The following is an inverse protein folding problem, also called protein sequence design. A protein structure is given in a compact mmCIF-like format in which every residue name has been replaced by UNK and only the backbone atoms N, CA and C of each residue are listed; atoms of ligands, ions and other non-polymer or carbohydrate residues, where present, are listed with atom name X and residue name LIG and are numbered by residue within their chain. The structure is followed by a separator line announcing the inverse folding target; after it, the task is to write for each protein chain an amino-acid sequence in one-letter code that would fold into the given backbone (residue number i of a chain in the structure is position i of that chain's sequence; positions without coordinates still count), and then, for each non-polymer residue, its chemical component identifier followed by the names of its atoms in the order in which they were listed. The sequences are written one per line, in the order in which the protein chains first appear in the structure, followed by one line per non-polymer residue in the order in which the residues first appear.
data_IF_434467210738
#
_entry.id   IF_434467210738
#
_cell.length_a   1.000
_cell.length_b   1.000
_cell.length_c   1.000
_cell.angle_alpha   90.00
_cell.angle_beta   90.00
_cell.angle_gamma   90.00
#
_symmetry.space_group_name_H-M   'P 1'
#
loop_
_entity.id
_entity.type
_entity.pdbx_description
1 polymer ?
#
# COMPACT_ATOMS: atom_id res chain seq x y z
N UNK A 1 21.80 7.26 -7.06
CA UNK A 1 21.83 6.73 -6.43
C UNK A 1 21.67 5.85 -6.14
N UNK A 2 21.44 5.55 -5.21
CA UNK A 2 21.31 4.85 -4.61
C UNK A 2 20.04 4.14 -4.61
N UNK A 3 19.98 3.08 -4.63
CA UNK A 3 18.70 2.30 -4.66
C UNK A 3 18.96 1.68 -3.55
N UNK A 4 18.24 1.49 -2.91
CA UNK A 4 18.14 0.59 -1.92
C UNK A 4 17.08 -0.39 -1.81
N UNK A 5 17.18 -1.43 -1.30
CA UNK A 5 16.64 -2.59 -1.05
C UNK A 5 14.61 -1.93 -0.31
N UNK A 6 15.66 -0.83 0.03
CA UNK A 6 14.32 -0.06 0.74
C UNK A 6 13.12 0.23 -0.15
N UNK A 7 13.64 0.66 -1.44
CA UNK A 7 12.47 1.23 -2.68
C UNK A 7 11.77 -0.14 -3.06
N UNK A 8 11.73 -1.45 -2.83
CA UNK A 8 10.35 -2.61 -3.12
C UNK A 8 9.50 -2.17 -1.92
N UNK A 9 10.12 -1.99 -1.24
CA UNK A 9 8.63 -2.01 0.27
C UNK A 9 8.06 -0.86 -0.32
N UNK A 10 8.85 0.62 -0.54
CA UNK A 10 8.81 1.52 -0.34
C UNK A 10 7.05 1.81 -1.50
N UNK A 11 7.36 0.87 -2.58
CA UNK A 11 6.89 0.76 -3.86
C UNK A 11 5.17 -0.02 -3.41
N UNK A 12 5.60 -0.84 -2.62
CA UNK A 12 4.46 -2.04 -2.26
C UNK A 12 3.73 -0.69 -1.46
N UNK A 13 4.20 -0.04 -0.63
CA UNK A 13 3.71 0.62 0.39
C UNK A 13 2.65 1.64 -0.58
N UNK A 14 3.29 1.99 -1.43
CA UNK A 14 2.87 3.22 -2.12
C UNK A 14 1.41 2.36 -3.02
N UNK A 15 1.69 1.35 -3.47
CA UNK A 15 0.90 0.67 -4.46
C UNK A 15 -0.69 0.29 -3.63
N UNK A 16 -0.23 -0.14 -1.73
CA UNK A 16 -1.39 -0.36 -1.89
C UNK A 16 -1.91 0.61 -1.25
N UNK A 17 -1.57 1.58 -0.74
CA UNK A 17 -2.23 2.97 -0.62
C UNK A 17 -3.19 3.88 -1.70
N UNK A 18 -2.76 3.18 -2.92
CA UNK A 18 -3.08 3.69 -4.44
C UNK A 18 -4.52 2.75 -3.92
N UNK A 19 -4.49 1.51 -4.07
CA UNK A 19 -5.61 0.30 -3.94
C UNK A 19 -6.58 0.60 -2.94
N UNK A 20 -5.97 1.17 -1.88
CA UNK A 20 -7.07 1.41 -0.85
C UNK A 20 -7.92 2.45 -1.27
N UNK A 21 -7.31 3.58 -1.58
CA UNK A 21 -8.09 4.69 -2.03
C UNK A 21 -8.64 4.75 -3.17
N UNK A 22 -8.47 3.54 -4.16
CA UNK A 22 -9.59 2.88 -5.08
C UNK A 22 -10.40 2.25 -4.69
N UNK A 23 -10.55 1.75 -3.82
CA UNK A 23 -11.60 0.91 -3.09
C UNK A 23 -11.00 -0.44 -3.41
N UNK A 24 -9.98 -0.84 -3.52
CA UNK A 24 -9.64 -2.02 -3.97
C UNK A 24 -9.60 -3.10 -2.54
N UNK A 25 -10.27 -4.29 -3.18
CA UNK A 25 -9.90 -5.14 -1.93
C UNK A 25 -8.59 -5.70 -1.11
N UNK A 26 -8.46 -5.81 -0.12
CA UNK A 26 -7.16 -6.24 0.47
C UNK A 26 -6.66 -7.90 -0.42
N UNK A 27 -7.68 -8.17 -1.03
CA UNK A 27 -7.17 -9.59 -1.16
C UNK A 27 -6.46 -9.15 -3.14
N UNK A 28 -7.09 -7.85 -3.03
CA UNK A 28 -6.08 -7.20 -4.88
C UNK A 28 -4.52 -7.39 -4.38
N UNK A 29 -3.71 -7.76 -3.37
CA UNK A 29 -2.44 -7.52 -3.16
C UNK A 29 -2.01 -8.36 -4.77
N UNK A 30 -1.11 -7.90 -5.52
CA UNK A 30 0.03 -8.52 -6.15
C UNK A 30 0.87 -9.13 -5.98
N UNK A 31 1.51 -9.03 -4.31
CA UNK A 31 2.80 -9.27 -4.05
C UNK A 31 2.46 -10.83 -3.39
N UNK A 32 3.38 -11.51 -3.11
CA UNK A 32 3.16 -13.34 -3.05
C UNK A 32 4.15 -13.11 -1.72
N UNK A 33 5.33 -12.60 -1.45
CA UNK A 33 6.61 -11.79 -0.43
C UNK A 33 5.70 -11.30 0.98
N UNK A 34 5.68 -12.09 2.00
CA UNK A 34 5.11 -11.56 3.49
C UNK A 34 5.93 -10.53 3.34
N UNK A 35 6.96 -10.00 3.35
CA UNK A 35 7.35 -8.65 3.94
C UNK A 35 7.17 -7.48 2.46
N UNK A 36 7.04 -7.96 1.50
CA UNK A 36 5.99 -6.75 0.66
C UNK A 36 4.26 -6.77 1.03
N UNK A 37 3.94 -8.07 0.86
CA UNK A 37 3.08 -8.06 0.91
C UNK A 37 2.21 -7.10 2.48
N UNK A 38 3.29 -7.26 3.61
CA UNK A 38 2.62 -6.57 4.78
C UNK A 38 2.74 -4.92 4.70
N UNK A 39 4.01 -4.71 3.57
CA UNK A 39 3.96 -3.05 3.49
C UNK A 39 2.87 -2.63 2.51
N UNK A 40 2.39 -3.82 1.02
CA UNK A 40 1.54 -3.09 0.73
C UNK A 40 -0.22 -3.34 1.39
N UNK A 41 -0.13 -3.97 2.64
CA UNK A 41 -1.60 -3.55 3.23
C UNK A 41 -1.09 -2.65 4.21
N UNK A 42 0.39 -2.34 4.65
CA UNK A 42 0.29 -1.27 5.14
C UNK A 42 -0.41 -0.01 4.77
N UNK A 43 -0.20 0.39 3.32
CA UNK A 43 -0.55 1.37 2.66
C UNK A 43 -2.10 1.32 2.62
N UNK A 44 -2.85 0.02 2.34
CA UNK A 44 -4.16 -0.07 1.98
C UNK A 44 -4.57 0.33 3.29
N UNK A 45 -4.53 0.26 4.34
CA UNK A 45 -4.77 -0.01 6.18
C UNK A 45 -4.81 2.15 5.88
N UNK A 46 -3.44 2.57 5.85
CA UNK A 46 -3.74 3.87 5.72
C UNK A 46 -4.52 4.55 5.25
N UNK A 47 -5.14 3.80 3.69
CA UNK A 47 -5.67 4.38 2.54
C UNK A 47 -6.87 4.68 3.27
N UNK A 48 -7.54 3.36 3.80
CA UNK A 48 -8.87 3.30 4.26
C UNK A 48 -8.98 4.38 5.36
N UNK A 49 -8.23 4.21 6.36
CA UNK A 49 -7.79 5.37 7.34
C UNK A 49 -8.19 6.47 6.60
N UNK A 50 -7.57 7.00 5.27
CA UNK A 50 -7.85 8.41 5.38
C UNK A 50 -9.39 8.65 4.43
N UNK A 51 -9.49 7.81 4.10
CA UNK A 51 -10.96 7.73 3.10
C UNK A 51 -12.00 8.00 3.87
N UNK A 52 -11.80 6.91 5.42
CA UNK A 52 -12.79 7.40 6.54
C UNK A 52 -12.86 8.83 6.79
N UNK A 53 -11.35 9.08 6.74
CA UNK A 53 -11.78 10.74 8.16
C UNK A 53 -11.78 11.78 6.63
N UNK A 54 -11.88 11.28 5.39
CA UNK A 54 -12.46 12.57 4.54
C UNK A 54 -10.82 13.30 4.19
N UNK A 55 -9.59 12.52 4.17
CA UNK A 55 -8.93 13.70 3.86
C UNK A 55 -8.38 13.61 2.48
N UNK A 56 -8.67 12.83 1.90
CA UNK A 56 -8.61 12.17 0.40
C UNK A 56 -9.62 12.30 -0.23
N UNK A 57 -9.74 13.00 -1.58
CA UNK A 57 -10.69 13.40 -2.29
C UNK A 57 -11.01 12.30 -3.27
#
# INVERSE_FOLDING_TARGET
MKRQKRDRLSRAHSKGYQAGISGRSKDNCPFQSSEVRSEWLGGWREAIGDRNLGLVK
#
